data_IF_002842598141
#
_entry.id   IF_002842598141
#
_cell.length_a   1.000
_cell.length_b   1.000
_cell.length_c   1.000
_cell.angle_alpha   90.00
_cell.angle_beta   90.00
_cell.angle_gamma   90.00
#
_symmetry.space_group_name_H-M   'P 1'
#
loop_
_entity.id
_entity.type
_entity.pdbx_description
1 polymer ?
#
# COMPACT_ATOMS: atom_id res chain seq x y z
N UNK A 1 -22.01 -0.60 5.91
CA UNK A 1 -21.71 -1.63 5.28
C UNK A 1 -22.94 -2.59 4.54
N UNK A 2 -23.99 -2.80 5.52
CA UNK A 2 -24.98 -3.49 4.94
C UNK A 2 -25.75 -2.99 4.04
N UNK A 3 -25.63 -1.50 3.84
CA UNK A 3 -26.45 -0.70 2.62
C UNK A 3 -25.41 -1.13 1.60
N UNK A 4 -24.33 -0.85 1.74
CA UNK A 4 -23.09 -1.07 0.29
C UNK A 4 -23.59 -2.24 -0.62
N UNK A 5 -23.30 -3.37 0.75
CA UNK A 5 -23.98 -4.66 0.01
C UNK A 5 -25.05 -5.04 -0.40
N UNK A 6 -26.39 -4.00 0.07
CA UNK A 6 -27.12 -4.32 -0.46
C UNK A 6 -27.92 -3.64 -1.72
N UNK A 7 -27.14 -2.42 -2.04
CA UNK A 7 -26.12 -1.27 -2.72
C UNK A 7 -25.50 -2.49 -4.51
N UNK A 8 -24.46 -2.89 -4.11
CA UNK A 8 -23.99 -4.18 -4.78
C UNK A 8 -24.70 -5.23 -5.59
N UNK A 9 -25.43 -5.33 -4.13
CA UNK A 9 -26.98 -6.26 -5.03
C UNK A 9 -27.72 -5.86 -5.99
N UNK A 10 -28.47 -5.19 -5.39
CA UNK A 10 -29.16 -4.00 -6.58
C UNK A 10 -28.76 -3.89 -7.76
N UNK A 11 -27.19 -3.56 -7.97
CA UNK A 11 -26.75 -3.40 -9.15
C UNK A 11 -26.29 -4.34 -10.14
N UNK A 12 -26.04 -5.23 -9.54
CA UNK A 12 -25.54 -6.44 -10.26
C UNK A 12 -26.47 -7.59 -10.66
N UNK A 13 -27.73 -7.71 -9.70
CA UNK A 13 -28.71 -8.33 -10.05
C UNK A 13 -29.58 -8.18 -11.79
N UNK A 14 -29.78 -6.49 -12.23
CA UNK A 14 -30.19 -6.81 -13.77
C UNK A 14 -29.04 -7.31 -14.71
N UNK A 15 -28.17 -7.73 -14.03
CA UNK A 15 -26.71 -8.05 -15.40
C UNK A 15 -26.78 -9.60 -15.10
N UNK A 16 -26.99 -10.08 -13.81
CA UNK A 16 -26.96 -11.70 -13.17
C UNK A 16 -27.95 -11.91 -12.60
N UNK A 17 -29.25 -12.26 -13.30
CA UNK A 17 -30.46 -12.59 -12.57
C UNK A 17 -29.93 -13.71 -11.77
N UNK A 18 -30.24 -13.93 -10.17
CA UNK A 18 -30.32 -14.93 -9.16
C UNK A 18 -28.56 -14.61 -8.30
N UNK A 19 -28.13 -13.53 -9.05
CA UNK A 19 -26.49 -13.61 -8.37
C UNK A 19 -27.30 -12.65 -6.68
N UNK A 20 -25.86 -13.12 -5.93
CA UNK A 20 -26.11 -13.34 -4.49
C UNK A 20 -25.05 -12.44 -4.37
N UNK A 21 -25.28 -11.33 -3.49
CA UNK A 21 -24.33 -10.53 -2.21
C UNK A 21 -24.33 -11.01 -0.70
N UNK A 22 -23.43 -11.52 -0.26
CA UNK A 22 -23.60 -11.63 1.14
C UNK A 22 -22.15 -10.45 1.99
N UNK A 23 -22.19 -10.35 3.03
CA UNK A 23 -21.64 -9.50 3.69
C UNK A 23 -20.74 -10.28 5.04
N UNK A 24 -19.87 -10.30 5.25
CA UNK A 24 -19.53 -10.90 6.00
C UNK A 24 -18.24 -10.13 6.84
N UNK A 25 -18.04 -9.20 8.64
CA UNK A 25 -17.55 -9.00 8.83
C UNK A 25 -16.28 -9.64 9.14
N UNK A 26 -14.90 -8.89 9.18
CA UNK A 26 -13.86 -9.50 9.85
C UNK A 26 -13.03 -8.44 10.73
N UNK A 27 -13.74 -7.58 10.96
CA UNK A 27 -13.22 -6.71 12.15
C UNK A 27 -12.75 -7.86 13.27
N UNK A 28 -11.42 -7.14 13.84
CA UNK A 28 -10.77 -7.70 14.95
C UNK A 28 -11.64 -7.18 16.02
N UNK A 29 -12.33 -7.11 16.95
CA UNK A 29 -12.48 -7.09 18.25
C UNK A 29 -11.22 -5.87 19.13
N UNK A 30 -11.40 -4.59 19.12
CA UNK A 30 -10.81 -3.53 19.86
C UNK A 30 -10.05 -3.40 18.52
N UNK A 31 -9.82 -3.36 17.30
CA UNK A 31 -8.65 -3.14 16.26
C UNK A 31 -9.42 -1.72 15.92
N UNK A 32 -8.43 -0.64 15.70
CA UNK A 32 -8.82 0.64 14.80
C UNK A 32 -9.44 0.06 13.14
N UNK A 33 -9.04 -0.88 12.74
CA UNK A 33 -9.37 -1.21 11.52
C UNK A 33 -10.37 -2.16 11.56
N UNK A 34 -11.30 -1.69 10.68
CA UNK A 34 -12.42 -2.36 10.55
C UNK A 34 -12.68 -2.87 9.05
N UNK A 35 -12.90 -4.24 9.18
CA UNK A 35 -12.16 -5.13 7.77
C UNK A 35 -13.72 -5.43 7.47
N UNK A 36 -14.23 -5.65 6.29
CA UNK A 36 -15.65 -6.54 5.96
C UNK A 36 -15.12 -6.94 4.70
N UNK A 37 -15.87 -7.90 4.38
CA UNK A 37 -15.77 -8.82 3.58
C UNK A 37 -17.00 -8.98 2.35
N UNK A 38 -17.31 -8.51 1.10
CA UNK A 38 -18.28 -8.32 0.61
C UNK A 38 -18.29 -10.05 -0.67
N UNK A 39 -19.43 -10.67 -0.82
CA UNK A 39 -18.71 -11.55 -1.71
C UNK A 39 -19.74 -12.09 -2.45
N UNK A 40 -19.68 -12.23 -3.67
CA UNK A 40 -20.92 -12.35 -4.67
C UNK A 40 -20.90 -13.78 -5.69
N UNK A 41 -21.79 -14.25 -5.58
CA UNK A 41 -22.49 -15.88 -6.12
C UNK A 41 -22.77 -15.52 -7.09
N UNK A 42 -22.83 -15.44 -8.01
CA UNK A 42 -23.20 -15.44 -9.96
C UNK A 42 -23.51 -16.84 -9.93
N UNK A 43 -24.89 -17.10 -10.69
CA UNK A 43 -25.35 -18.46 -11.07
C UNK A 43 -24.20 -19.27 -11.56
N UNK A 44 -23.73 -18.81 -12.70
CA UNK A 44 -23.34 -19.71 -13.98
C UNK A 44 -22.27 -19.87 -13.79
N UNK A 45 -21.67 -19.12 -12.53
CA UNK A 45 -19.86 -19.28 -12.47
C UNK A 45 -19.30 -20.12 -10.74
N UNK A 46 -19.00 -21.54 -11.28
CA UNK A 46 -18.12 -22.13 -10.02
C UNK A 46 -16.92 -21.04 -9.13
N UNK A 47 -17.80 -20.90 -7.78
CA UNK A 47 -16.98 -19.97 -7.04
C UNK A 47 -17.43 -18.91 -6.62
N UNK A 48 -16.68 -17.72 -5.54
CA UNK A 48 -17.21 -16.39 -5.33
C UNK A 48 -16.19 -15.39 -5.30
N UNK A 49 -16.85 -14.60 -6.25
CA UNK A 49 -15.86 -13.29 -6.27
C UNK A 49 -16.27 -12.48 -4.77
N UNK A 50 -14.66 -12.06 -4.38
CA UNK A 50 -14.78 -11.82 -2.95
C UNK A 50 -14.23 -10.24 -2.98
N UNK A 51 -14.74 -9.51 -2.64
CA UNK A 51 -14.22 -7.87 -2.29
C UNK A 51 -13.93 -7.78 -0.91
N UNK A 52 -12.54 -7.65 -0.83
CA UNK A 52 -12.33 -7.01 0.92
C UNK A 52 -12.08 -5.73 0.60
N UNK A 53 -12.88 -5.20 1.58
CA UNK A 53 -12.86 -3.26 2.01
C UNK A 53 -12.25 -3.27 3.64
N UNK A 54 -11.27 -2.71 3.72
CA UNK A 54 -10.54 -2.41 5.11
C UNK A 54 -10.96 -0.36 5.08
N UNK A 55 -11.05 -0.52 6.51
CA UNK A 55 -11.51 0.66 6.93
C UNK A 55 -10.87 1.03 8.10
N UNK A 56 -9.60 2.11 7.95
CA UNK A 56 -8.60 2.39 8.93
C UNK A 56 -9.06 3.83 9.71
N UNK A 57 -9.51 3.65 10.74
CA UNK A 57 -9.90 4.71 11.63
C UNK A 57 -9.12 6.15 11.94
N UNK A 58 -8.80 6.78 11.52
CA UNK A 58 -7.11 8.13 11.91
C UNK A 58 -7.43 8.36 13.30
N UNK A 59 -6.62 8.10 14.05
CA UNK A 59 -6.74 8.97 15.01
C UNK A 59 -7.33 10.77 15.36
N UNK A 60 -7.72 11.20 15.78
CA UNK A 60 -8.58 13.12 15.25
C UNK A 60 -7.14 13.62 15.23
N UNK A 61 -6.22 13.35 16.37
CA UNK A 61 -5.25 14.12 15.63
C UNK A 61 -4.04 13.82 15.32
N UNK A 62 -4.02 12.72 14.45
CA UNK A 62 -3.33 12.25 12.80
C UNK A 62 -4.30 12.74 12.14
N UNK A 63 -5.41 13.04 11.71
CA UNK A 63 -6.41 13.68 10.83
C UNK A 63 -5.72 14.47 10.03
N UNK A 64 -4.63 15.41 10.14
CA UNK A 64 -4.40 16.59 9.49
C UNK A 64 -3.01 16.26 8.38
N UNK A 65 -2.37 15.03 8.91
CA UNK A 65 -1.49 14.48 8.31
C UNK A 65 -1.88 13.60 6.65
N UNK A 66 -3.45 13.37 7.05
CA UNK A 66 -4.27 12.63 5.90
C UNK A 66 -5.11 13.32 4.86
N UNK A 67 -3.87 14.41 4.43
CA UNK A 67 -4.76 15.01 3.67
C UNK A 67 -5.02 15.15 2.48
N UNK A 68 -5.88 14.39 1.94
CA UNK A 68 -5.97 12.99 0.84
C UNK A 68 -6.25 14.67 -0.37
N UNK A 69 -6.15 14.00 -1.56
CA UNK A 69 -6.33 14.73 -2.68
C UNK A 69 -8.17 14.43 -3.29
N UNK A 70 -8.45 15.56 -3.18
CA UNK A 70 -10.16 15.23 -3.59
C UNK A 70 -10.21 14.51 -5.12
N UNK A 71 -10.64 13.78 -5.66
CA UNK A 71 -11.06 12.72 -6.94
C UNK A 71 -12.19 12.29 -7.05
N UNK A 72 -12.31 12.43 -8.23
CA UNK A 72 -13.58 11.85 -8.86
C UNK A 72 -13.35 10.40 -9.83
N UNK A 73 -13.75 9.19 -8.92
CA UNK A 73 -13.84 8.43 -9.77
C UNK A 73 -14.42 8.83 -11.18
N UNK A 74 -13.65 8.66 -12.08
CA UNK A 74 -13.93 8.33 -13.39
C UNK A 74 -13.97 7.20 -14.03
N UNK A 75 -14.86 6.08 -15.10
CA UNK A 75 -14.97 5.05 -15.11
C UNK A 75 -14.49 4.66 -15.87
N UNK A 76 -13.16 3.94 -15.95
CA UNK A 76 -12.49 3.16 -16.97
C UNK A 76 -13.27 2.49 -18.15
N UNK A 77 -13.03 3.25 -19.40
CA UNK A 77 -13.89 2.00 -20.35
C UNK A 77 -14.48 2.05 -20.69
N UNK A 78 -15.15 2.59 -20.98
CA UNK A 78 -16.80 2.99 -21.69
C UNK A 78 -18.21 3.06 -20.03
N UNK A 79 -18.20 2.53 -19.17
CA UNK A 79 -18.76 2.86 -17.94
C UNK A 79 -19.73 3.75 -17.92
N UNK A 80 -19.91 4.43 -18.59
CA UNK A 80 -20.53 5.92 -18.53
C UNK A 80 -22.17 5.56 -18.25
N UNK A 81 -22.48 4.15 -18.23
CA UNK A 81 -23.88 4.21 -18.19
C UNK A 81 -24.33 4.06 -17.12
N UNK A 82 -23.71 4.63 -15.61
CA UNK A 82 -24.48 4.71 -14.43
C UNK A 82 -24.28 5.39 -13.35
N UNK A 83 -23.29 6.97 -14.00
CA UNK A 83 -23.93 7.76 -12.67
C UNK A 83 -24.21 9.18 -13.14
N UNK A 84 -25.02 10.01 -12.71
CA UNK A 84 -24.77 11.33 -13.03
C UNK A 84 -24.52 11.82 -12.01
N UNK A 85 -23.91 10.78 -10.80
CA UNK A 85 -23.46 11.81 -10.00
C UNK A 85 -22.07 11.16 -9.66
N UNK A 86 -20.77 12.02 -9.82
CA UNK A 86 -19.57 11.69 -9.73
C UNK A 86 -19.06 11.76 -8.27
N UNK A 87 -19.08 10.43 -6.97
CA UNK A 87 -18.75 11.02 -6.05
C UNK A 87 -17.15 10.91 -5.82
N UNK A 88 -17.17 12.24 -5.24
CA UNK A 88 -15.84 12.66 -4.91
C UNK A 88 -15.00 11.82 -3.38
N UNK A 89 -14.20 11.37 -3.95
CA UNK A 89 -13.37 10.86 -2.63
C UNK A 89 -11.97 11.63 -2.14
N UNK A 90 -11.56 11.41 -1.07
CA UNK A 90 -10.19 11.51 -0.30
C UNK A 90 -9.16 10.65 -1.21
N UNK A 91 -8.49 10.60 -1.31
CA UNK A 91 -7.32 10.07 -1.76
C UNK A 91 -5.96 10.22 -1.60
N UNK A 92 -5.62 9.19 -0.88
CA UNK A 92 -4.05 9.21 -0.43
C UNK A 92 -3.08 10.03 -1.42
N UNK A 93 -2.07 10.49 -1.63
CA UNK A 93 -0.95 10.97 -2.53
C UNK A 93 -0.21 10.27 -2.69
N UNK A 94 0.50 10.11 -3.55
CA UNK A 94 1.89 9.24 -3.94
C UNK A 94 2.80 9.60 -2.83
N UNK A 95 2.89 10.73 -2.45
CA UNK A 95 3.68 10.65 -1.04
C UNK A 95 3.47 9.95 0.29
N UNK A 96 1.87 9.74 0.25
CA UNK A 96 1.71 9.04 1.96
C UNK A 96 1.50 7.79 1.23
N UNK A 97 1.14 6.87 0.29
CA UNK A 97 1.49 5.91 0.33
C UNK A 97 3.00 5.46 0.27
N UNK A 98 3.83 5.92 -0.32
CA UNK A 98 5.70 5.84 0.20
C UNK A 98 5.86 5.89 1.59
N UNK A 99 5.17 6.56 2.46
CA UNK A 99 5.20 6.60 3.52
C UNK A 99 4.55 4.94 4.27
N UNK A 100 3.70 5.02 4.33
CA UNK A 100 3.31 3.84 4.15
C UNK A 100 3.71 2.43 4.03
N UNK A 101 3.97 2.87 2.45
CA UNK A 101 4.41 1.64 2.33
C UNK A 101 6.30 1.03 3.11
N UNK A 102 6.99 1.79 3.33
CA UNK A 102 8.39 2.25 3.60
C UNK A 102 7.82 1.66 5.25
N UNK A 103 6.91 1.90 6.12
CA UNK A 103 6.43 2.15 7.51
C UNK A 103 6.19 0.32 7.60
N UNK A 104 4.82 -0.05 6.52
CA UNK A 104 4.84 -1.56 6.14
C UNK A 104 5.84 -2.10 6.12
N UNK A 105 7.03 -2.19 5.53
CA UNK A 105 8.74 -2.72 4.99
C UNK A 105 9.29 -2.91 6.76
N UNK A 106 9.56 -1.81 7.13
CA UNK A 106 9.72 -1.72 8.51
C UNK A 106 9.39 -2.61 9.57
N UNK A 107 8.17 -2.67 9.99
CA UNK A 107 7.16 -3.24 10.95
C UNK A 107 6.54 -4.54 10.77
N UNK A 108 6.53 -4.76 9.35
CA UNK A 108 5.52 -6.35 9.17
C UNK A 108 7.12 -7.29 9.59
N UNK A 109 6.62 -8.51 10.61
CA UNK A 109 7.75 -9.17 10.70
C UNK A 109 7.53 -10.20 9.33
N UNK A 110 7.05 -9.73 8.25
CA UNK A 110 8.00 -10.83 6.55
C UNK A 110 7.37 -9.57 5.57
N UNK A 111 8.57 -9.61 4.68
CA UNK A 111 8.28 -8.72 3.73
C UNK A 111 6.90 -9.15 2.48
N UNK A 112 6.10 -8.26 2.14
CA UNK A 112 4.90 -8.69 1.14
C UNK A 112 5.37 -7.84 -0.25
N UNK A 113 5.85 -8.53 -0.92
CA UNK A 113 6.51 -8.73 -2.51
C UNK A 113 5.50 -7.24 -3.46
N UNK A 114 4.22 -7.27 -2.43
CA UNK A 114 3.56 -6.38 -3.17
C UNK A 114 3.97 -4.41 -2.72
N UNK A 115 4.04 -4.59 -1.31
CA UNK A 115 5.07 -3.33 -0.90
C UNK A 115 6.04 -2.84 -1.67
N UNK A 116 7.45 -4.14 -1.99
CA UNK A 116 8.40 -3.68 -2.87
C UNK A 116 7.54 -2.64 -4.37
N UNK A 117 6.77 -3.85 -5.01
CA UNK A 117 6.26 -3.24 -5.87
C UNK A 117 5.62 -2.07 -6.36
N UNK A 118 4.83 -1.38 -5.11
CA UNK A 118 4.27 -0.32 -4.82
C UNK A 118 5.17 0.71 -4.37
N UNK A 119 6.56 0.42 -3.96
CA UNK A 119 7.55 1.68 -3.93
C UNK A 119 8.45 2.05 -5.24
N UNK A 120 8.24 0.72 -5.55
CA UNK A 120 8.94 0.70 -7.32
C UNK A 120 8.27 1.56 -8.14
N UNK A 121 7.10 1.03 -8.07
CA UNK A 121 5.86 1.84 -8.65
C UNK A 121 6.06 3.44 -9.09
N UNK A 122 5.69 4.00 -7.42
CA UNK A 122 5.63 5.30 -6.88
C UNK A 122 6.87 6.15 -7.38
N UNK A 123 8.11 5.50 -7.14
CA UNK A 123 8.79 6.33 -7.63
C UNK A 123 9.84 5.56 -8.88
N UNK A 124 9.23 5.21 -10.09
CA UNK A 124 9.83 5.15 -10.98
C UNK A 124 8.78 5.15 -12.40
N UNK A 125 7.76 4.29 -12.14
CA UNK A 125 6.50 4.74 -13.14
C UNK A 125 5.54 6.02 -12.88
N UNK A 126 5.63 6.91 -11.69
CA UNK A 126 4.79 7.58 -11.33
C UNK A 126 5.74 9.78 -11.39
N UNK A 127 7.10 9.22 -11.50
CA UNK A 127 7.89 9.93 -11.82
C UNK A 127 7.81 11.19 -13.28
N UNK A 128 7.78 10.28 -14.01
CA UNK A 128 7.30 11.41 -15.16
C UNK A 128 5.95 11.82 -15.43
N UNK A 129 5.03 11.88 -14.13
CA UNK A 129 3.56 12.40 -14.63
C UNK A 129 2.65 10.98 -15.38
N UNK A 130 1.60 10.34 -14.32
CA UNK A 130 0.84 9.93 -15.22
C UNK A 130 -0.09 11.33 -16.22
N UNK A 131 -0.43 10.67 -17.59
CA UNK A 131 -1.61 11.49 -18.30
C UNK A 131 -2.68 11.63 -17.23
N UNK A 132 -2.94 11.34 -16.47
CA UNK A 132 -4.17 10.92 -15.66
C UNK A 132 -4.39 12.17 -14.39
N UNK A 133 -3.02 12.25 -13.91
CA UNK A 133 -2.84 13.35 -12.21
C UNK A 133 -2.16 14.18 -12.47
N UNK A 134 -1.56 14.28 -13.68
CA UNK A 134 -0.79 15.72 -14.26
C UNK A 134 0.29 16.19 -13.48
N UNK A 135 0.73 15.31 -12.08
CA UNK A 135 1.57 15.99 -11.08
C UNK A 135 2.76 14.89 -11.63
N UNK A 136 3.71 14.39 -11.52
CA UNK A 136 5.30 14.05 -11.41
C UNK A 136 5.47 13.71 -10.10
N UNK A 137 5.33 12.53 -9.47
CA UNK A 137 6.06 12.52 -8.00
C UNK A 137 7.60 12.47 -8.15
N UNK A 138 7.90 12.81 -7.37
CA UNK A 138 9.78 13.22 -6.99
C UNK A 138 9.71 12.45 -5.55
N UNK A 139 10.22 11.51 -5.74
CA UNK A 139 10.80 11.19 -4.61
C UNK A 139 12.03 11.91 -3.92
N UNK A 140 13.18 12.39 -4.61
CA UNK A 140 13.73 13.21 -4.25
C UNK A 140 13.40 14.09 -3.26
N UNK A 141 12.07 14.52 -3.80
CA UNK A 141 12.02 16.16 -2.85
C UNK A 141 11.21 15.49 -1.72
N UNK A 142 10.54 14.42 -1.82
CA UNK A 142 10.04 13.61 -0.21
C UNK A 142 10.95 13.12 0.81
N UNK A 143 12.37 12.49 0.15
CA UNK A 143 13.28 12.84 1.36
C UNK A 143 13.96 13.80 1.89
N UNK A 144 13.95 15.02 0.93
CA UNK A 144 14.74 16.57 0.80
C UNK A 144 14.01 17.54 1.63
N UNK A 145 12.71 16.65 2.21
CA UNK A 145 11.84 17.60 3.21
C UNK A 145 11.68 16.86 4.70
N UNK A 146 12.73 16.96 5.39
CA UNK A 146 13.61 15.99 6.19
C UNK A 146 12.61 15.80 7.82
N UNK A 147 11.75 17.22 8.07
CA UNK A 147 11.14 17.48 9.10
C UNK A 147 9.45 16.89 8.49
N UNK A 148 8.80 16.91 7.45
CA UNK A 148 7.85 16.17 6.65
C UNK A 148 8.13 14.79 6.75
N UNK A 149 9.45 14.16 6.57
CA UNK A 149 9.10 12.98 6.45
C UNK A 149 9.56 11.94 7.82
N UNK A 150 10.03 12.98 8.87
CA UNK A 150 10.21 12.65 9.87
C UNK A 150 8.67 12.39 10.87
N UNK A 151 8.17 13.26 10.23
CA UNK A 151 6.77 13.05 11.02
C UNK A 151 5.43 12.49 10.18
N UNK A 152 5.83 12.13 9.26
CA UNK A 152 4.97 11.32 8.09
C UNK A 152 5.45 9.91 9.09
N UNK A 153 6.46 9.43 9.30
CA UNK A 153 6.91 8.18 9.93
C UNK A 153 6.89 7.99 11.36
N UNK A 154 6.68 8.99 12.10
CA UNK A 154 6.00 8.77 13.22
C UNK A 154 4.89 8.57 13.33
N UNK A 155 4.14 9.58 12.08
CA UNK A 155 2.55 9.48 12.11
C UNK A 155 2.18 7.71 11.84
N UNK A 156 2.67 7.62 10.79
CA UNK A 156 2.25 5.73 10.65
C UNK A 156 2.92 4.63 11.36
N UNK A 157 4.02 5.20 12.08
CA UNK A 157 4.54 3.70 12.79
C UNK A 157 3.71 4.01 13.79
N UNK A 158 2.92 4.90 14.81
CA UNK A 158 1.95 4.57 15.14
C UNK A 158 1.14 3.70 15.23
N UNK A 159 0.79 3.46 13.55
CA UNK A 159 -0.25 2.09 13.42
C UNK A 159 0.31 1.07 13.91
N UNK A 160 1.47 0.78 14.17
CA UNK A 160 2.15 -0.04 14.71
C UNK A 160 2.52 -0.31 16.51
N UNK A 161 1.94 0.92 17.08
CA UNK A 161 2.27 1.10 18.16
C UNK A 161 3.82 1.49 18.04
N UNK A 162 4.51 2.10 17.68
CA UNK A 162 6.04 2.42 17.13
C UNK A 162 5.73 3.99 16.81
N UNK A 163 7.17 4.31 16.80
CA UNK A 163 7.86 5.41 16.34
C UNK A 163 8.60 5.55 15.56
N UNK A 164 8.94 6.39 14.43
CA UNK A 164 9.45 6.89 13.32
C UNK A 164 11.22 5.83 13.61
N UNK A 165 11.69 5.92 14.66
CA UNK A 165 12.95 5.25 14.79
C UNK A 165 12.97 3.91 15.10
N UNK A 166 11.57 3.17 15.59
CA UNK A 166 11.97 1.68 15.58
C UNK A 166 11.80 0.72 13.72
N UNK A 167 11.53 1.51 13.07
CA UNK A 167 11.47 1.23 11.76
C UNK A 167 13.47 1.17 11.27
N UNK A 168 13.97 2.14 11.59
CA UNK A 168 15.16 2.21 11.29
C UNK A 168 16.12 0.22 11.44
N UNK A 169 15.75 -0.57 12.30
CA UNK A 169 15.94 -1.75 12.09
C UNK A 169 15.45 -3.03 11.42
N UNK A 170 14.21 -2.87 10.93
CA UNK A 170 13.41 -3.73 9.87
C UNK A 170 13.68 -2.93 8.62
N UNK A 171 14.47 -1.88 8.67
CA UNK A 171 14.54 -0.68 7.03
C UNK A 171 15.85 -1.54 6.89
N UNK A 172 17.09 -1.62 7.62
CA UNK A 172 18.03 -2.20 7.64
C UNK A 172 18.25 -3.36 7.06
N UNK A 173 17.71 -4.68 7.79
CA UNK A 173 17.29 -5.82 7.58
C UNK A 173 16.99 -6.12 6.19
N UNK A 174 15.81 -5.31 5.22
CA UNK A 174 15.57 -5.25 4.05
C UNK A 174 16.54 -5.17 3.19
N UNK A 175 17.34 -3.66 3.70
CA UNK A 175 18.93 -3.31 2.90
C UNK A 175 19.99 -4.45 2.86
N UNK A 176 20.01 -4.99 3.10
CA UNK A 176 21.07 -6.05 4.46
C UNK A 176 20.69 -7.69 3.69
N UNK A 177 19.59 -7.84 3.08
CA UNK A 177 19.00 -8.61 3.32
C UNK A 177 19.48 -9.41 1.37
N UNK A 178 20.35 -10.81 0.84
CA UNK A 178 20.59 -10.76 -0.49
C UNK A 178 19.42 -10.99 -1.23
N UNK A 179 19.75 -9.96 -2.35
CA UNK A 179 18.47 -9.95 -3.39
C UNK A 179 18.04 -10.99 -4.29
N UNK A 180 19.07 -12.32 -3.93
CA UNK A 180 18.52 -13.63 -4.43
C UNK A 180 17.44 -13.88 -3.61
N UNK A 181 17.55 -13.68 -2.57
CA UNK A 181 15.90 -14.03 -1.46
C UNK A 181 14.92 -13.00 -1.61
N UNK A 182 15.34 -12.20 -2.19
CA UNK A 182 14.11 -10.76 -2.30
C UNK A 182 13.54 -10.83 -3.90
N UNK A 183 14.39 -11.52 -4.43
CA UNK A 183 13.36 -11.70 -5.65
C UNK A 183 13.16 -13.44 -5.65
N UNK A 184 13.00 -14.46 -4.97
CA UNK A 184 12.42 -15.59 -4.26
C UNK A 184 11.03 -15.40 -3.91
N UNK A 185 11.01 -14.57 -3.40
CA UNK A 185 10.25 -13.77 -2.14
C UNK A 185 8.81 -13.36 -3.18
N UNK A 186 9.59 -12.42 -4.66
CA UNK A 186 8.97 -11.92 -5.47
C UNK A 186 7.74 -12.23 -6.10
N UNK A 187 9.17 -13.89 -6.67
CA UNK A 187 8.55 -14.45 -7.65
C UNK A 187 7.16 -15.65 -7.22
N UNK A 188 7.25 -15.98 -5.46
CA UNK A 188 6.56 -16.44 -4.87
C UNK A 188 5.24 -15.96 -4.43
N UNK A 189 5.61 -14.30 -4.22
CA UNK A 189 4.17 -13.47 -3.80
C UNK A 189 3.24 -12.63 -4.60
N UNK A 190 4.62 -11.87 -5.81
CA UNK A 190 3.97 -11.55 -6.68
C UNK A 190 3.48 -12.17 -7.95
N UNK A 191 4.03 -13.23 -8.28
CA UNK A 191 3.82 -13.77 -9.67
C UNK A 191 2.21 -14.13 -9.78
N UNK A 192 1.74 -15.45 -8.53
CA UNK A 192 0.22 -15.20 -8.65
C UNK A 192 -0.50 -13.86 -8.90
N UNK A 193 -0.56 -12.58 -8.85
CA UNK A 193 -1.37 -11.55 -8.87
C UNK A 193 -1.05 -11.02 -10.83
N UNK A 194 0.05 -11.14 -11.53
CA UNK A 194 0.53 -11.12 -12.70
C UNK A 194 0.18 -12.01 -14.00
N UNK A 195 -0.44 -11.63 -15.11
CA UNK A 195 -0.77 -12.22 -16.36
C UNK A 195 0.20 -13.11 -16.36
N UNK A 196 0.75 -14.08 -16.84
CA UNK A 196 2.31 -14.85 -16.79
C UNK A 196 2.55 -14.31 -18.19
N UNK A 197 2.02 -13.72 -19.31
CA UNK A 197 2.83 -12.59 -20.47
C UNK A 197 3.24 -11.85 -19.81
N UNK A 198 2.90 -10.90 -18.67
CA UNK A 198 3.09 -9.54 -18.23
C UNK A 198 4.60 -10.02 -17.52
N UNK A 199 4.01 -11.14 -16.41
CA UNK A 199 5.15 -11.38 -15.60
C UNK A 199 6.31 -12.19 -16.41
N UNK A 200 6.70 -12.77 -17.44
CA UNK A 200 7.58 -13.63 -18.60
C UNK A 200 8.42 -11.83 -19.28
N UNK A 201 7.98 -11.19 -19.31
CA UNK A 201 8.42 -10.06 -19.98
C UNK A 201 9.46 -9.03 -18.73
N UNK A 202 8.76 -9.18 -17.67
CA UNK A 202 9.06 -8.47 -16.00
C UNK A 202 10.28 -9.34 -15.74
N UNK A 203 10.29 -10.41 -15.59
CA UNK A 203 10.95 -11.66 -14.59
C UNK A 203 12.65 -11.92 -16.14
N UNK A 204 13.99 -11.81 -15.60
CA UNK A 204 14.47 -11.28 -13.89
C UNK A 204 14.07 -9.70 -13.80
N UNK A 205 14.99 -9.14 -14.67
CA UNK A 205 15.46 -7.13 -15.38
C UNK A 205 14.79 -6.86 -14.12
N UNK A 206 12.99 -6.68 -14.87
CA UNK A 206 12.36 -5.53 -13.98
C UNK A 206 12.12 -5.92 -12.20
N UNK A 207 12.20 -7.07 -12.14
CA UNK A 207 12.28 -7.49 -10.64
C UNK A 207 13.10 -7.24 -9.72
N UNK A 208 14.47 -7.43 -10.17
CA UNK A 208 15.62 -6.73 -9.77
C UNK A 208 15.64 -5.34 -9.58
N UNK A 209 14.99 -4.52 -10.43
CA UNK A 209 15.14 -3.16 -10.02
C UNK A 209 14.26 -2.80 -9.44
N UNK A 210 13.23 -4.04 -9.39
CA UNK A 210 12.05 -2.81 -7.98
C UNK A 210 12.76 -3.16 -6.56
N UNK A 211 13.73 -4.39 -6.62
CA UNK A 211 14.07 -4.86 -5.28
C UNK A 211 15.18 -3.72 -5.11
N UNK A 212 16.11 -3.41 -5.94
CA UNK A 212 17.34 -2.15 -6.16
C UNK A 212 16.89 -0.86 -5.69
N UNK A 213 15.37 -0.12 -6.59
CA UNK A 213 14.75 0.62 -6.35
C UNK A 213 14.54 0.84 -4.41
N UNK A 214 13.56 -0.53 -4.16
CA UNK A 214 13.23 -0.48 -2.88
C UNK A 214 14.32 -0.32 -1.37
N UNK A 215 15.72 -1.07 -2.31
CA UNK A 215 16.73 -0.88 -0.96
C UNK A 215 17.74 0.40 -0.99
N UNK A 216 16.85 1.00 -2.30
CA UNK A 216 17.44 2.38 -1.80
C UNK A 216 16.61 3.90 -0.91
N UNK A 217 15.76 3.46 -1.56
CA UNK A 217 14.93 4.00 -0.37
C UNK A 217 14.87 4.01 0.76
N UNK A 218 14.58 2.25 1.11
CA UNK A 218 15.21 2.35 2.74
C UNK A 218 15.92 2.65 3.03
N UNK A 219 17.70 2.77 2.66
CA UNK A 219 18.53 3.38 3.08
C UNK A 219 18.48 4.54 3.28
N UNK A 220 17.86 5.20 2.42
CA UNK A 220 17.54 6.99 2.48
C UNK A 220 16.86 7.48 3.66
N UNK A 221 15.74 6.30 3.73
CA UNK A 221 15.24 6.64 5.22
C UNK A 221 15.85 6.27 6.45
N UNK A 222 16.56 5.12 6.54
CA UNK A 222 17.58 4.61 7.52
C UNK A 222 18.73 5.83 7.57
N UNK A 223 19.21 6.17 6.77
CA UNK A 223 20.18 7.41 6.86
C UNK A 223 19.64 8.48 7.40
N UNK A 224 18.13 9.08 6.88
CA UNK A 224 17.45 10.44 7.74
C UNK A 224 17.50 10.26 9.27
N UNK A 225 16.57 8.77 9.46
CA UNK A 225 16.17 8.51 10.50
C UNK A 225 16.98 8.27 11.74
N UNK A 226 19.13 7.60 11.12
CA UNK A 226 19.84 7.47 12.22
C UNK A 226 20.19 9.01 12.43
N UNK A 227 20.75 10.09 11.36
CA UNK A 227 21.33 11.06 11.90
C UNK A 227 20.51 12.52 12.56
N UNK A 228 18.98 11.91 12.66
CA UNK A 228 18.22 12.56 13.51
C UNK A 228 17.30 12.02 14.68
N UNK A 229 18.20 10.93 15.11
CA UNK A 229 17.84 10.24 16.34
C UNK A 229 18.00 10.58 17.71
N UNK A 230 16.92 10.65 18.43
CA UNK A 230 17.17 11.14 20.15
C UNK A 230 18.72 10.82 20.69
N UNK A 231 19.49 11.35 20.96
CA UNK A 231 20.69 10.49 21.50
C UNK A 231 20.59 10.18 22.67
N UNK A 232 19.32 9.98 23.59
CA UNK A 232 19.20 8.70 24.47
C UNK A 232 18.38 7.25 24.08
N UNK A 233 18.55 7.49 22.63
CA UNK A 233 18.08 6.05 21.76
C UNK A 233 18.94 5.37 21.52
N UNK A 234 19.59 4.10 22.32
CA UNK A 234 20.65 3.21 21.62
C UNK A 234 20.41 2.68 20.04
N UNK A 235 20.56 3.45 19.01
CA UNK A 235 20.57 2.37 18.14
C UNK A 235 21.04 1.08 18.05
N UNK A 236 19.94 0.24 17.91
CA UNK A 236 20.89 -1.47 18.18
C UNK A 236 21.17 -1.57 16.76
N UNK A 237 22.57 -1.50 17.21
CA UNK A 237 23.66 -2.29 16.09
C UNK A 237 22.87 -3.68 16.32
N UNK A 238 22.86 -4.10 14.86
CA UNK A 238 22.34 -5.61 14.45
C UNK A 238 23.60 -6.73 16.08
N UNK A 239 22.91 -7.63 16.84
CA UNK A 239 23.70 -8.45 17.46
C UNK A 239 24.46 -8.94 16.33
N UNK A 240 26.17 -9.25 16.51
CA UNK A 240 26.49 -10.23 15.25
C UNK A 240 25.98 -11.68 16.09
N UNK A 241 25.39 -12.05 14.57
CA UNK A 241 25.39 -13.23 14.90
C UNK A 241 26.14 -14.41 15.26
N UNK A 242 26.04 -15.49 15.97
CA UNK A 242 27.36 -16.35 16.59
C UNK A 242 27.54 -17.54 15.42
#
# INVERSE_FOLDING_TARGET
MHLVAREVQHAIVPFYPGAKVDLADKSGKGKQLAMFQIGITLPDVVGKVKVKTEFWQVPPDKAAHYEGVHRTLAPSGGATLYTTVRPIFNVATPKQILFDKLNAIAHRGRLKPRDVFDVWFLTTQLRDGSAETGQAFNADKVFGDVPEFLAWMDNTAALYNQTAFDAITGLQDLVEKPNEELMASMEVGLKPWIAPAMWNAMWPQTVQEMVDVTKLHCSRAVTILIENAPEDKPVRTSPEKP
#
